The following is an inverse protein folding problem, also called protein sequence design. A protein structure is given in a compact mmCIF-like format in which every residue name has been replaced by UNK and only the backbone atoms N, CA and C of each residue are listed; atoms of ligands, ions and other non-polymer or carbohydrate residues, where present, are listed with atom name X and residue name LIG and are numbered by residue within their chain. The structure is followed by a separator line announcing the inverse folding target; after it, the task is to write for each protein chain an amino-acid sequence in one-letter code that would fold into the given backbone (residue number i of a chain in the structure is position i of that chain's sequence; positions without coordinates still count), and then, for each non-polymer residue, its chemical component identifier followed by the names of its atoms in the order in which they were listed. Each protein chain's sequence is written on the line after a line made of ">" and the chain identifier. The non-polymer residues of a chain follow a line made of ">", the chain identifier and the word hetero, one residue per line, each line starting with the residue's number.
data_IF_473021363992
#
_entry.id   IF_473021363992
#
_cell.length_a   1.000
_cell.length_b   1.000
_cell.length_c   1.000
_cell.angle_alpha   90.00
_cell.angle_beta   90.00
_cell.angle_gamma   90.00
#
_symmetry.space_group_name_H-M   'P 1'
#
loop_
_entity.id
_entity.type
_entity.pdbx_description
1 polymer ?
#
# COMPACT_ATOMS: atom_id res chain seq x y z
N UNK A 1 -29.70 -6.43 1.08
CA UNK A 1 -28.37 -6.11 1.32
C UNK A 1 -28.57 -6.59 2.65
N UNK A 2 -27.71 -7.42 2.64
CA UNK A 2 -27.73 -8.03 4.27
C UNK A 2 -26.37 -7.69 4.51
N UNK A 3 -26.58 -6.80 5.18
CA UNK A 3 -25.40 -5.98 5.72
C UNK A 3 -24.02 -7.07 6.69
N UNK A 4 -22.97 -7.14 6.08
CA UNK A 4 -22.10 -8.03 6.81
C UNK A 4 -21.71 -7.56 7.98
N UNK A 5 -22.34 -6.00 8.52
CA UNK A 5 -21.41 -5.50 9.54
C UNK A 5 -20.70 -5.63 10.70
N UNK A 6 -20.96 -7.35 10.94
CA UNK A 6 -20.43 -8.14 12.02
C UNK A 6 -19.75 -9.29 11.77
N UNK A 7 -18.65 -10.16 11.45
CA UNK A 7 -17.79 -10.90 10.85
C UNK A 7 -17.15 -11.14 9.95
N UNK A 8 -16.23 -12.16 10.36
CA UNK A 8 -14.98 -12.10 9.49
C UNK A 8 -15.42 -11.72 7.76
N UNK A 9 -14.21 -11.20 7.36
CA UNK A 9 -14.05 -11.03 5.90
C UNK A 9 -13.44 -12.56 5.04
N UNK A 10 -14.01 -13.10 4.07
CA UNK A 10 -13.81 -14.02 3.80
C UNK A 10 -12.89 -13.77 2.81
N UNK A 11 -11.06 -13.13 2.76
CA UNK A 11 -10.05 -13.08 1.85
C UNK A 11 -10.25 -13.62 0.66
N UNK A 12 -10.59 -14.95 0.19
CA UNK A 12 -10.39 -15.74 -0.28
C UNK A 12 -11.84 -15.24 -1.88
N UNK A 13 -12.77 -14.97 -1.28
CA UNK A 13 -14.08 -14.99 -2.14
C UNK A 13 -13.37 -13.28 -2.24
N UNK A 14 -13.14 -12.45 -0.78
CA UNK A 14 -13.09 -10.84 -1.30
C UNK A 14 -12.10 -11.21 -2.91
N UNK A 15 -11.04 -11.73 -2.64
CA UNK A 15 -9.97 -11.10 -3.76
C UNK A 15 -10.43 -11.64 -4.93
N UNK A 16 -11.39 -12.94 -5.05
CA UNK A 16 -11.73 -13.61 -6.53
C UNK A 16 -12.67 -12.73 -6.49
N UNK A 17 -13.04 -11.80 -6.32
CA UNK A 17 -14.28 -10.80 -6.20
C UNK A 17 -13.27 -9.28 -7.15
N UNK A 18 -12.74 -9.10 -6.96
CA UNK A 18 -11.91 -8.46 -7.31
C UNK A 18 -10.98 -8.44 -8.81
N UNK A 19 -10.83 -9.82 -9.22
CA UNK A 19 -10.37 -10.21 -10.71
C UNK A 19 -11.66 -9.45 -11.84
N UNK A 20 -13.05 -9.84 -11.21
CA UNK A 20 -14.23 -9.04 -12.34
C UNK A 20 -13.97 -6.98 -12.39
N UNK A 21 -13.45 -6.49 -11.28
CA UNK A 21 -13.84 -5.31 -11.28
C UNK A 21 -12.89 -4.36 -11.48
N UNK A 22 -13.29 -3.36 -12.01
CA UNK A 22 -12.22 -2.52 -13.51
C UNK A 22 -11.88 -1.41 -12.20
N UNK A 23 -11.19 -0.57 -12.68
CA UNK A 23 -10.60 0.87 -12.54
C UNK A 23 -11.91 1.88 -12.37
N UNK A 24 -12.02 2.19 -11.04
CA UNK A 24 -13.15 3.36 -10.76
C UNK A 24 -12.75 4.71 -11.68
N UNK A 25 -12.50 4.84 -12.24
CA UNK A 25 -11.99 6.27 -12.90
C UNK A 25 -11.16 6.04 -14.02
N UNK A 26 -11.48 7.33 -14.63
CA UNK A 26 -11.28 7.42 -16.28
C UNK A 26 -9.82 8.50 -15.82
N UNK A 27 -8.55 8.08 -16.52
CA UNK A 27 -7.19 9.02 -16.49
C UNK A 27 -7.57 10.27 -17.56
N UNK A 28 -8.29 10.58 -17.93
CA UNK A 28 -8.88 12.08 -19.24
C UNK A 28 -9.08 12.77 -17.71
N UNK A 29 -10.02 12.11 -16.85
CA UNK A 29 -10.43 13.02 -15.68
C UNK A 29 -10.00 13.84 -14.20
N UNK A 30 -8.36 13.06 -14.90
CA UNK A 30 -7.24 13.48 -13.67
C UNK A 30 -6.88 14.80 -13.98
N UNK A 31 -7.43 16.25 -13.28
CA UNK A 31 -6.93 17.76 -13.82
C UNK A 31 -7.05 18.09 -12.05
N UNK A 32 -6.65 19.10 -11.72
CA UNK A 32 -6.66 20.41 -10.88
C UNK A 32 -8.38 20.89 -11.30
N UNK A 33 -8.66 21.45 -10.28
CA UNK A 33 -9.22 21.48 -9.01
C UNK A 33 -9.70 20.39 -8.21
N UNK A 34 -10.11 19.26 -9.20
CA UNK A 34 -10.75 18.15 -8.52
C UNK A 34 -10.25 16.84 -7.67
N UNK A 35 -9.07 16.65 -8.26
CA UNK A 35 -8.14 15.70 -7.72
C UNK A 35 -6.93 16.32 -6.80
N UNK A 36 -6.76 15.78 -5.73
CA UNK A 36 -5.17 15.95 -5.23
C UNK A 36 -4.00 15.82 -5.74
N UNK A 37 -3.42 15.73 -5.76
CA UNK A 37 -1.92 15.41 -6.34
C UNK A 37 -0.65 15.57 -5.04
N UNK A 38 -0.25 14.44 -4.38
CA UNK A 38 0.68 14.50 -3.29
C UNK A 38 2.22 13.90 -3.52
N UNK A 39 3.03 14.20 -3.56
CA UNK A 39 4.24 13.89 -3.76
C UNK A 39 5.06 13.88 -2.07
N UNK A 40 5.52 12.40 -1.71
CA UNK A 40 6.10 12.20 -0.21
C UNK A 40 7.35 11.50 -0.67
N UNK A 41 8.59 12.05 -0.03
CA UNK A 41 9.93 11.62 -0.24
C UNK A 41 10.31 11.42 0.92
N UNK A 42 11.04 10.33 1.17
CA UNK A 42 12.43 9.60 2.45
C UNK A 42 13.14 9.13 2.55
N UNK A 43 14.60 9.49 3.02
CA UNK A 43 15.57 8.65 2.44
C UNK A 43 15.40 7.46 3.63
N UNK A 44 15.62 6.92 2.99
CA UNK A 44 15.56 5.51 3.18
C UNK A 44 17.38 4.81 3.57
N UNK A 45 17.83 5.21 3.03
CA UNK A 45 19.74 5.24 3.68
C UNK A 45 20.52 5.69 2.24
N UNK A 46 22.05 5.38 2.96
CA UNK A 46 22.86 5.63 1.15
C UNK A 46 23.54 4.15 1.34
N UNK A 47 24.23 4.37 -0.04
CA UNK A 47 25.33 3.88 -0.42
C UNK A 47 26.64 4.32 -1.09
N UNK A 48 27.03 3.92 -1.36
CA UNK A 48 28.00 4.36 -2.49
C UNK A 48 27.67 5.28 -4.25
N UNK A 49 28.28 6.18 -4.47
CA UNK A 49 27.85 6.85 -5.95
C UNK A 49 28.17 5.56 -6.35
N UNK A 50 27.37 5.77 -7.51
CA UNK A 50 27.42 4.90 -8.76
C UNK A 50 26.11 3.51 -8.43
N UNK A 51 26.00 2.30 -9.42
CA UNK A 51 24.93 1.46 -9.56
C UNK A 51 24.61 1.43 -8.05
N UNK A 52 23.40 0.17 -7.86
CA UNK A 52 23.26 -0.11 -6.62
C UNK A 52 24.20 -1.20 -6.29
N UNK A 53 24.14 -1.36 -5.01
CA UNK A 53 25.04 -2.28 -4.18
C UNK A 53 24.16 -3.44 -4.02
N UNK A 54 24.65 -4.54 -4.75
CA UNK A 54 24.55 -6.17 -4.02
C UNK A 54 23.86 -6.74 -2.78
N UNK A 55 23.08 -6.59 -2.33
CA UNK A 55 22.34 -6.65 -0.54
C UNK A 55 22.52 -5.00 -0.44
N UNK A 56 22.81 -3.92 -0.86
CA UNK A 56 22.95 -2.88 -0.32
C UNK A 56 21.02 -2.43 -0.02
N UNK A 57 21.06 -0.89 0.49
CA UNK A 57 20.03 -0.09 0.77
C UNK A 57 18.84 -0.07 -0.39
N UNK A 58 19.55 -0.27 -1.77
CA UNK A 58 18.81 -0.03 -2.85
C UNK A 58 17.73 -1.21 -2.51
N UNK A 59 18.18 -2.24 -2.72
CA UNK A 59 18.27 -3.66 -2.98
C UNK A 59 16.93 -4.07 -2.08
N UNK A 60 17.24 -3.82 -0.98
CA UNK A 60 16.27 -4.40 0.36
C UNK A 60 15.26 -3.60 0.35
N UNK A 61 15.12 -2.32 -0.14
CA UNK A 61 13.88 -1.33 0.20
C UNK A 61 13.27 -1.60 -1.26
N UNK A 62 13.67 -2.09 -2.24
CA UNK A 62 13.11 -2.21 -3.29
C UNK A 62 12.38 -3.78 -2.76
N UNK A 63 12.97 -5.22 -2.65
CA UNK A 63 12.12 -5.84 -2.29
C UNK A 63 11.34 -5.80 -0.75
N UNK A 64 11.15 -5.08 -0.26
CA UNK A 64 10.18 -4.61 0.57
C UNK A 64 9.11 -4.08 0.13
N UNK A 65 9.48 -3.21 -0.95
CA UNK A 65 8.21 -2.33 -1.66
C UNK A 65 7.86 -3.23 -2.37
N UNK A 66 8.25 -4.15 -3.26
CA UNK A 66 7.59 -5.46 -4.19
C UNK A 66 6.89 -6.12 -3.26
N UNK A 67 7.19 -6.62 -2.00
CA UNK A 67 6.70 -7.19 -1.59
C UNK A 67 5.08 -6.57 -0.13
N UNK A 68 5.37 -5.22 -0.63
CA UNK A 68 4.29 -4.60 0.62
C UNK A 68 4.33 -4.18 1.80
N UNK A 69 5.51 -4.57 2.55
CA UNK A 69 5.86 -4.54 3.79
C UNK A 69 6.02 -3.33 4.45
N UNK A 70 6.38 -1.97 3.82
CA UNK A 70 6.40 -1.31 4.08
C UNK A 70 5.54 -0.36 4.46
N UNK A 71 4.41 -0.74 4.52
CA UNK A 71 2.75 0.05 4.87
C UNK A 71 3.08 0.03 6.74
N UNK A 72 2.73 1.09 7.06
CA UNK A 72 2.18 0.87 8.60
C UNK A 72 0.62 0.11 9.08
N UNK A 73 1.42 -1.07 9.89
CA UNK A 73 0.42 -1.96 10.13
C UNK A 73 -1.18 -1.66 10.77
N UNK A 74 -0.81 -0.45 11.45
CA UNK A 74 -2.05 -0.28 12.33
C UNK A 74 -3.09 0.84 11.41
N UNK A 75 -2.64 1.07 10.53
CA UNK A 75 -3.27 1.57 9.52
C UNK A 75 -3.80 0.79 8.08
N UNK A 76 -2.96 0.04 7.42
CA UNK A 76 -3.50 -0.38 6.56
C UNK A 76 -2.45 -1.52 6.21
N UNK A 77 -3.27 -2.56 6.32
CA UNK A 77 -2.45 -4.14 5.64
C UNK A 77 -2.99 -4.14 4.05
N UNK A 78 -2.83 -5.25 3.46
CA UNK A 78 -2.96 -5.94 2.16
C UNK A 78 -2.91 -7.58 2.25
N UNK A 79 -3.75 -8.44 2.00
CA UNK A 79 -3.88 -9.75 0.96
C UNK A 79 -4.09 -9.72 0.25
N UNK A 80 -2.59 -10.40 -0.35
CA UNK A 80 -2.71 -11.12 -1.81
C UNK A 80 -2.46 -12.15 -2.10
N UNK A 81 -2.29 -13.28 -3.34
CA UNK A 81 -1.66 -14.42 -3.61
C UNK A 81 -0.12 -14.21 -4.06
N UNK A 82 0.50 -14.72 -3.02
CA UNK A 82 2.41 -14.34 -3.50
C UNK A 82 2.30 -14.83 -4.87
N UNK A 83 1.78 -15.88 -5.13
CA UNK A 83 1.65 -16.24 -6.74
C UNK A 83 1.42 -16.17 -7.81
N UNK A 84 0.56 -14.88 -7.58
CA UNK A 84 0.38 -13.89 -8.63
C UNK A 84 1.71 -12.78 -9.33
N UNK A 85 1.46 -12.82 -10.55
CA UNK A 85 2.68 -12.09 -11.03
C UNK A 85 2.45 -10.37 -10.68
N UNK A 86 3.58 -9.59 -10.19
CA UNK A 86 3.25 -8.17 -9.34
C UNK A 86 2.64 -7.35 -10.70
N UNK A 87 2.40 -7.19 -11.98
CA UNK A 87 1.51 -6.54 -12.93
C UNK A 87 0.36 -7.52 -12.89
N UNK A 88 -0.59 -7.01 -12.58
CA UNK A 88 -2.09 -7.17 -12.79
C UNK A 88 -2.34 -7.69 -11.17
N UNK A 89 -1.33 -7.66 -9.96
CA UNK A 89 -2.01 -8.35 -8.93
C UNK A 89 -3.12 -7.36 -8.18
N UNK A 90 -3.87 -8.40 -7.56
CA UNK A 90 -5.24 -7.66 -7.18
C UNK A 90 -4.36 -7.71 -5.85
N UNK A 91 -4.80 -6.57 -5.08
CA UNK A 91 -4.70 -6.35 -3.46
C UNK A 91 -6.29 -6.10 -2.76
N UNK A 92 -6.57 -6.90 -1.86
CA UNK A 92 -7.44 -6.20 -1.00
C UNK A 92 -6.92 -5.56 0.27
N UNK A 93 -6.78 -4.27 0.27
CA UNK A 93 -6.41 -3.60 1.61
C UNK A 93 -7.59 -3.66 2.44
N UNK A 94 -6.83 -3.89 4.03
CA UNK A 94 -7.38 -3.62 5.80
C UNK A 94 -7.41 -2.26 5.66
N UNK A 95 -7.89 -1.24 5.56
CA UNK A 95 -8.15 0.25 6.32
C UNK A 95 -8.34 0.28 7.47
N UNK A 96 -7.22 0.71 8.29
CA UNK A 96 -7.85 0.65 9.83
C UNK A 96 -8.37 2.38 10.41
N UNK A 97 -9.33 2.62 11.05
CA UNK A 97 -9.70 4.14 11.53
C UNK A 97 -10.87 3.80 12.57
N UNK A 98 -9.82 3.93 13.78
CA UNK A 98 -10.43 3.66 15.42
C UNK A 98 -10.93 2.28 15.34
N UNK A 99 -12.51 2.13 15.43
CA UNK A 99 -12.64 0.82 15.76
C UNK A 99 -13.40 0.31 14.16
N UNK A 100 -12.81 0.97 12.99
CA UNK A 100 -13.51 0.73 12.01
C UNK A 100 -12.35 -0.04 10.83
N UNK A 101 -13.16 -0.94 10.39
CA UNK A 101 -12.19 -1.35 9.55
C UNK A 101 -13.17 -1.67 7.74
N UNK A 102 -12.11 -1.27 7.18
CA UNK A 102 -12.63 -0.86 5.88
C UNK A 102 -11.86 -1.76 4.57
N UNK A 103 -12.56 -2.33 4.06
CA UNK A 103 -11.61 -3.77 2.57
C UNK A 103 -11.88 -2.97 1.66
N UNK A 104 -10.96 -2.77 0.35
CA UNK A 104 -11.06 -2.00 -0.48
C UNK A 104 -10.06 -2.64 -1.28
N UNK A 105 -10.35 -2.66 -3.03
CA UNK A 105 -9.55 -3.57 -3.75
C UNK A 105 -8.79 -2.10 -4.49
N UNK A 106 -7.68 -2.65 -4.77
CA UNK A 106 -6.57 -2.41 -5.66
C UNK A 106 -5.67 -3.20 -6.75
N UNK A 107 -5.54 -2.60 -7.84
CA UNK A 107 -4.57 -3.72 -9.03
C UNK A 107 -3.59 -3.01 -9.11
N UNK A 108 -2.23 -3.64 -9.04
CA UNK A 108 -1.52 -3.15 -9.28
C UNK A 108 -1.14 -3.05 -11.07
N UNK A 109 -0.72 -2.30 -11.73
CA UNK A 109 -1.33 -1.80 -13.16
C UNK A 109 -0.46 -1.18 -14.23
N UNK A 110 0.84 -0.84 -13.31
CA UNK A 110 2.41 -0.37 -14.10
C UNK A 110 3.53 -0.93 -13.05
N UNK A 111 4.40 -0.99 -13.37
CA UNK A 111 5.99 -1.67 -13.21
C UNK A 111 7.10 -0.56 -13.85
N UNK A 112 7.70 0.17 -12.65
CA UNK A 112 8.25 0.91 -13.41
C UNK A 112 10.04 0.27 -12.86
N UNK A 113 10.92 0.40 -13.86
CA UNK A 113 12.30 -0.42 -14.25
C UNK A 113 13.07 0.71 -14.75
N UNK A 114 13.97 1.52 -14.59
CA UNK A 114 14.41 1.94 -15.28
C UNK A 114 15.15 3.56 -14.64
N UNK A 115 16.06 3.77 -15.87
CA UNK A 115 17.58 4.96 -14.79
C UNK A 115 17.14 6.24 -15.71
N UNK A 116 16.37 7.19 -15.15
CA UNK A 116 16.13 8.48 -15.27
C UNK A 116 17.27 10.03 -15.14
N UNK A 117 17.34 10.25 -16.38
CA UNK A 117 18.66 11.51 -16.60
C UNK A 117 19.92 10.76 -16.21
N UNK A 118 20.00 9.42 -16.90
CA UNK A 118 21.11 8.51 -15.93
C UNK A 118 21.39 9.26 -14.86
N UNK A 119 20.76 9.85 -13.86
CA UNK A 119 21.26 10.18 -12.68
C UNK A 119 20.58 9.19 -11.36
N UNK A 120 19.52 8.59 -11.64
CA UNK A 120 18.68 7.83 -10.53
C UNK A 120 18.02 6.47 -11.13
N UNK A 121 18.94 5.36 -10.55
CA UNK A 121 17.86 4.51 -10.74
C UNK A 121 16.75 3.83 -10.10
N UNK A 122 15.85 4.01 -10.63
CA UNK A 122 14.14 4.00 -10.24
C UNK A 122 13.75 2.52 -10.27
N UNK A 123 13.15 1.95 -9.35
CA UNK A 123 12.54 0.45 -9.40
C UNK A 123 11.23 1.00 -8.42
N UNK A 124 10.06 0.28 -9.14
CA UNK A 124 8.42 1.13 -8.49
C UNK A 124 7.30 0.61 -9.05
N UNK A 125 6.14 0.63 -8.63
CA UNK A 125 5.11 0.09 -8.94
C UNK A 125 4.04 1.06 -9.36
N UNK A 126 2.88 1.09 -9.86
CA UNK A 126 1.87 1.75 -9.59
C UNK A 126 0.61 0.71 -8.96
N UNK A 127 -0.34 1.29 -8.30
CA UNK A 127 -1.91 0.62 -8.05
C UNK A 127 -2.68 2.16 -8.21
N UNK A 128 -3.69 0.83 -9.31
CA UNK A 128 -4.89 1.64 -9.29
C UNK A 128 -6.23 1.28 -8.35
N UNK A 129 -7.13 2.10 -8.10
CA UNK A 129 -8.57 1.80 -7.10
C UNK A 129 -9.35 1.45 -7.99
N UNK A 130 -9.85 0.24 -7.62
CA UNK A 130 -10.95 -0.36 -7.91
C UNK A 130 -12.44 0.03 -7.73
N UNK A 131 -13.61 -0.39 -8.31
CA UNK A 131 -14.95 -0.39 -8.32
C UNK A 131 -15.09 -0.51 -6.77
N UNK A 132 -16.19 0.12 -6.07
CA UNK A 132 -16.64 0.45 -4.62
C UNK A 132 -15.34 0.58 -3.19
N UNK A 133 -14.11 1.21 -4.14
CA UNK A 133 -13.07 1.52 -3.54
C UNK A 133 -13.58 3.20 -3.02
N UNK A 134 -13.05 3.66 -1.49
CA UNK A 134 -13.42 4.92 -1.38
C UNK A 134 -13.15 5.91 -1.84
N UNK A 135 -12.18 5.91 -2.52
CA UNK A 135 -11.26 6.55 -3.46
C UNK A 135 -11.34 6.33 -4.74
N UNK A 136 -10.90 7.23 -5.57
CA UNK A 136 -10.90 7.68 -7.12
C UNK A 136 -9.35 7.56 -7.25
N UNK A 137 -8.54 6.49 -7.93
CA UNK A 137 -7.18 7.01 -8.22
C UNK A 137 -6.02 6.51 -7.78
N UNK A 138 -4.88 6.60 -8.09
CA UNK A 138 -3.39 5.66 -7.95
C UNK A 138 -2.63 6.31 -7.25
N UNK A 139 -1.67 4.86 -6.98
CA UNK A 139 -0.22 5.61 -5.95
C UNK A 139 0.43 4.70 -6.57
N UNK A 140 1.75 5.06 -6.96
CA UNK A 140 2.62 4.93 -7.29
C UNK A 140 4.20 4.85 -5.91
N UNK A 141 4.78 3.75 -5.88
CA UNK A 141 5.57 3.73 -4.88
C UNK A 141 7.13 3.45 -5.85
N UNK A 142 8.10 4.39 -5.47
CA UNK A 142 9.27 4.29 -5.76
C UNK A 142 10.10 4.32 -4.75
N UNK A 143 11.29 2.75 -5.20
CA UNK A 143 12.70 3.64 -4.55
C UNK A 143 13.56 3.49 -5.80
N UNK A 144 14.26 4.97 -5.73
CA UNK A 144 15.16 5.87 -6.29
C UNK A 144 16.56 6.28 -5.51
N UNK A 145 17.00 5.22 -6.70
CA UNK A 145 18.55 5.80 -6.24
C UNK A 145 19.53 6.51 -6.91
N UNK A 146 20.13 7.96 -6.05
CA UNK A 146 20.47 8.78 -6.87
C UNK A 146 22.01 8.11 -6.81
N UNK A 147 22.68 8.59 -8.42
CA UNK A 147 24.27 7.58 -8.43
C UNK A 147 24.78 8.44 -8.62
N UNK A 148 24.74 9.79 -8.59
CA UNK A 148 25.53 10.75 -8.02
C UNK A 148 26.27 10.87 -6.25
N UNK A 149 25.32 10.62 -5.33
CA UNK A 149 25.41 10.66 -4.68
C UNK A 149 25.16 9.51 -3.46
N UNK A 150 24.33 8.92 -3.94
CA UNK A 150 24.42 7.22 -3.66
C UNK A 150 23.12 7.15 -2.18
N UNK A 151 22.43 8.49 -2.43
CA UNK A 151 21.27 8.50 -1.63
C UNK A 151 19.97 7.78 -2.05
N UNK A 152 19.60 7.11 -1.20
CA UNK A 152 18.26 6.03 -1.56
C UNK A 152 17.04 6.51 -1.10
N UNK A 153 16.34 6.99 -1.49
CA UNK A 153 15.12 7.66 -1.29
C UNK A 153 13.58 6.85 -1.79
N UNK A 154 12.38 6.75 -0.61
CA UNK A 154 11.28 5.94 -1.03
C UNK A 154 10.65 7.72 -1.26
N UNK A 155 9.82 6.97 -2.61
CA UNK A 155 8.60 8.15 -3.44
C UNK A 155 7.15 7.73 -3.39
N UNK A 156 6.41 8.26 -2.68
CA UNK A 156 5.05 7.61 -3.01
C UNK A 156 4.28 9.05 -3.38
N UNK A 157 4.09 8.73 -4.16
CA UNK A 157 3.26 10.15 -5.47
C UNK A 157 1.69 9.34 -5.26
N UNK A 158 0.57 10.14 -5.28
CA UNK A 158 -0.62 10.13 -5.57
C UNK A 158 -1.91 10.69 -6.48
N UNK A 159 -2.48 10.27 -7.26
CA UNK A 159 -3.38 11.12 -7.47
C UNK A 159 -4.78 10.93 -6.87
N UNK A 160 -5.49 11.57 -6.25
CA UNK A 160 -6.48 10.39 -5.53
C UNK A 160 -7.71 11.89 -5.88
N UNK A 161 -9.04 11.54 -5.96
CA UNK A 161 -10.35 11.87 -5.65
C UNK A 161 -11.31 11.38 -5.08
N UNK A 162 -12.02 11.83 -4.07
CA UNK A 162 -13.35 11.41 -3.25
C UNK A 162 -14.11 10.62 -4.07
N UNK A 163 -14.42 9.28 -4.05
CA UNK A 163 -15.18 8.58 -4.92
C UNK A 163 -16.78 9.15 -4.31
N UNK A 164 -17.67 9.09 -5.38
CA UNK A 164 -18.92 10.03 -5.35
C UNK A 164 -19.82 8.86 -4.45
N UNK A 165 -19.80 7.46 -4.79
CA UNK A 165 -20.58 6.18 -4.11
C UNK A 165 -20.38 6.37 -2.19
N UNK A 166 -19.68 7.45 -1.71
CA UNK A 166 -19.31 6.79 -0.41
C UNK A 166 -20.60 7.63 0.28
N UNK A 167 -20.84 7.17 1.09
CA UNK A 167 -22.55 7.71 1.72
C UNK A 167 -22.35 8.76 2.93
N UNK A 168 -23.00 9.25 3.08
CA UNK A 168 -22.75 11.04 4.07
C UNK A 168 -22.02 10.61 5.31
N UNK A 169 -22.52 9.72 5.79
CA UNK A 169 -21.69 9.26 7.33
C UNK A 169 -19.71 8.99 6.61
N UNK A 170 -19.49 8.56 6.06
CA UNK A 170 -18.47 8.17 6.08
C UNK A 170 -17.87 9.56 5.19
N UNK A 171 -18.81 10.17 4.61
CA UNK A 171 -18.29 11.80 3.87
C UNK A 171 -17.68 12.80 4.66
N UNK A 172 -18.29 12.86 6.21
CA UNK A 172 -18.36 13.43 7.07
C UNK A 172 -17.00 12.90 7.27
N UNK A 173 -16.71 12.02 8.27
CA UNK A 173 -16.05 11.42 8.62
C UNK A 173 -14.18 11.31 7.62
N UNK A 174 -14.64 11.17 6.37
CA UNK A 174 -13.31 11.37 5.85
C UNK A 174 -13.00 13.14 5.67
N UNK A 175 -13.70 13.84 5.76
CA UNK A 175 -13.44 15.68 5.63
C UNK A 175 -12.64 16.01 6.75
N UNK A 176 -13.30 15.45 7.89
CA UNK A 176 -12.49 15.40 9.31
C UNK A 176 -11.10 14.90 9.64
N UNK A 177 -11.06 13.67 8.76
CA UNK A 177 -9.89 12.70 9.06
C UNK A 177 -8.81 12.58 7.20
N UNK A 178 -9.77 12.40 6.41
CA UNK A 178 -9.28 11.84 5.06
C UNK A 178 -7.61 12.28 4.75
N UNK A 179 -7.34 13.60 4.28
CA UNK A 179 -5.85 14.14 4.42
C UNK A 179 -4.85 13.89 4.92
N UNK A 180 -5.47 14.47 6.18
CA UNK A 180 -4.16 14.56 7.33
C UNK A 180 -3.77 12.60 7.43
N UNK A 181 -4.79 11.92 7.27
CA UNK A 181 -4.41 10.86 7.55
C UNK A 181 -3.72 10.26 6.50
N UNK A 182 -3.92 10.46 5.68
CA UNK A 182 -3.15 10.16 4.30
C UNK A 182 -1.68 10.21 4.01
N UNK A 183 -1.46 12.00 4.90
CA UNK A 183 -0.36 13.07 4.79
C UNK A 183 0.50 11.72 5.57
N UNK A 184 -0.04 11.65 6.85
CA UNK A 184 0.56 11.09 7.77
C UNK A 184 1.13 9.65 7.75
N UNK A 185 0.16 8.68 7.01
CA UNK A 185 0.34 7.56 6.14
C UNK A 185 1.69 7.15 5.46
N UNK A 186 1.86 8.57 4.46
CA UNK A 186 3.04 8.11 3.73
C UNK A 186 4.11 8.88 4.23
N UNK A 187 4.29 9.51 5.11
CA UNK A 187 5.46 9.84 6.25
C UNK A 187 5.42 8.00 7.46
N UNK A 188 5.08 7.44 7.65
CA UNK A 188 4.83 6.59 8.62
C UNK A 188 5.58 5.45 7.69
N UNK A 189 5.05 5.58 6.34
CA UNK A 189 5.60 4.51 5.28
C UNK A 189 6.94 4.37 4.83
N UNK A 190 8.12 5.69 4.92
CA UNK A 190 9.32 5.89 4.76
C UNK A 190 9.79 5.20 6.18
N UNK A 191 9.41 6.13 7.12
CA UNK A 191 9.84 5.87 8.15
C UNK A 191 10.20 4.42 8.32
N UNK A 192 9.15 3.39 8.42
CA UNK A 192 8.90 1.82 8.44
C UNK A 192 9.63 1.41 7.66
N UNK A 193 9.86 1.70 6.33
CA UNK A 193 10.93 1.35 5.02
C UNK A 193 12.47 1.68 5.84
N UNK A 194 12.32 2.82 6.32
CA UNK A 194 13.68 3.18 6.85
C UNK A 194 14.12 1.88 7.73
N UNK A 195 13.92 2.20 8.61
CA UNK A 195 13.47 0.99 9.78
C UNK A 195 13.88 -0.88 9.81
N UNK A 196 13.13 -1.23 8.32
CA UNK A 196 12.84 -2.32 8.24
C UNK A 196 14.14 -2.56 7.21
N UNK A 197 15.21 -2.12 6.16
CA UNK A 197 15.89 -1.34 5.52
C UNK A 197 17.14 -1.78 6.71
N UNK A 198 17.17 -1.06 7.57
CA UNK A 198 18.57 -1.01 8.74
C UNK A 198 18.93 -2.23 9.39
N UNK A 199 17.07 -2.74 9.54
CA UNK A 199 17.65 -4.32 10.43
C UNK A 199 17.93 -5.29 9.47
N UNK A 200 17.07 -5.14 8.31
CA UNK A 200 17.98 -6.24 7.35
C UNK A 200 19.20 -6.30 7.00
N UNK A 201 19.66 -5.03 6.88
CA UNK A 201 21.45 -4.71 6.83
C UNK A 201 21.81 -5.06 7.74
N UNK A 202 21.55 -5.18 9.05
CA UNK A 202 22.48 -5.39 10.63
C UNK A 202 22.49 -6.88 10.91
N UNK A 203 21.05 -7.56 9.73
CA UNK A 203 20.79 -8.77 10.46
C UNK A 203 19.84 -8.92 11.80
N UNK A 204 19.92 -8.14 12.02
CA UNK A 204 18.65 -7.94 13.18
C UNK A 204 17.31 -8.78 12.93
N UNK A 205 16.33 -9.02 13.62
CA UNK A 205 15.35 -10.07 13.13
C UNK A 205 14.43 -8.85 13.27
N UNK A 206 14.04 -8.26 12.06
CA UNK A 206 12.69 -7.73 12.53
C UNK A 206 11.81 -8.56 12.71
N UNK A 207 10.87 -8.43 13.88
CA UNK A 207 10.11 -9.34 14.51
C UNK A 207 9.27 -10.09 13.65
N UNK A 208 9.91 -11.68 13.58
CA UNK A 208 9.34 -12.39 12.84
C UNK A 208 8.20 -12.65 13.42
N UNK A 209 6.86 -11.61 13.42
CA UNK A 209 5.64 -12.34 14.25
C UNK A 209 5.19 -13.71 13.80
N UNK A 210 4.92 -14.44 14.54
CA UNK A 210 4.09 -15.51 13.66
C UNK A 210 3.49 -15.86 12.43
N UNK A 211 4.32 -16.57 11.77
CA UNK A 211 3.28 -16.98 10.50
C UNK A 211 2.08 -16.95 10.35
N UNK A 212 1.80 -16.19 10.10
CA UNK A 212 0.05 -15.69 9.86
C UNK A 212 -0.49 -16.96 9.26
N UNK A 213 -1.34 -17.53 9.91
CA UNK A 213 -2.46 -18.45 9.64
C UNK A 213 -2.77 -18.05 7.89
N UNK A 214 -2.66 -17.51 7.31
CA UNK A 214 -2.99 -17.41 5.92
C UNK A 214 -1.90 -17.77 5.08
N UNK A 215 -0.70 -18.03 5.17
CA UNK A 215 -0.16 -19.08 4.02
C UNK A 215 -0.08 -19.93 3.61
N UNK A 216 -1.42 -20.88 4.26
CA UNK A 216 -1.93 -22.27 4.17
C UNK A 216 -2.33 -22.41 2.36
N UNK A 217 -2.73 -21.28 1.72
CA UNK A 217 -2.85 -21.33 0.02
C UNK A 217 -2.81 -20.04 -0.66
N UNK A 218 -0.97 -19.79 -0.06
CA UNK A 218 -0.02 -18.79 -0.79
C UNK A 218 -0.70 -17.76 -0.79
N UNK A 219 -1.69 -17.41 -0.07
CA UNK A 219 -2.53 -16.23 0.15
C UNK A 219 -1.49 -15.64 1.57
N UNK A 220 -1.43 -14.19 1.69
CA UNK A 220 0.15 -13.69 2.55
C UNK A 220 -1.01 -12.17 3.22
N UNK A 221 -0.80 -12.01 4.26
CA UNK A 221 -1.22 -10.86 4.80
C UNK A 221 -0.10 -9.83 5.39
N UNK A 222 -0.03 -8.54 4.89
CA UNK A 222 1.09 -7.99 4.98
C UNK A 222 0.85 -6.40 5.74
N UNK A 223 1.87 -6.03 6.27
CA UNK A 223 3.12 -6.30 6.65
C UNK A 223 3.29 -7.57 7.65
N UNK A 224 3.73 -8.53 7.50
CA UNK A 224 4.55 -9.35 8.30
C UNK A 224 4.83 -9.25 9.28
N UNK A 225 4.38 -10.24 10.56
CA UNK A 225 4.73 -9.87 12.05
C UNK A 225 4.42 -9.29 12.64
N UNK A 226 3.18 -8.81 12.41
CA UNK A 226 1.71 -7.97 13.20
C UNK A 226 1.41 -9.24 14.38
N UNK A 227 1.13 -8.84 15.69
CA UNK A 227 0.85 -9.16 16.40
C UNK A 227 -0.49 -8.58 16.48
N UNK A 228 -1.88 -9.66 16.49
CA UNK A 228 -3.11 -9.09 16.82
C UNK A 228 -3.47 -8.03 18.06
N UNK A 229 -4.16 -6.70 17.33
CA UNK A 229 -4.19 -5.81 18.43
C UNK A 229 -5.72 -6.20 19.60
N UNK A 230 -5.38 -6.10 20.72
CA UNK A 230 -6.70 -6.79 21.62
C UNK A 230 -7.82 -6.37 21.26
N UNK A 231 -8.15 -4.85 21.11
CA UNK A 231 -8.91 -4.50 20.19
C UNK A 231 -10.03 -4.77 18.51
N UNK A 232 -8.79 -5.45 18.56
CA UNK A 232 -9.39 -6.13 16.78
C UNK A 232 -10.30 -7.36 16.81
N UNK A 233 -10.96 -7.62 18.11
CA UNK A 233 -11.96 -8.21 18.20
C UNK A 233 -13.38 -7.56 18.11
N UNK A 234 -13.53 -6.29 18.83
CA UNK A 234 -14.33 -5.43 18.90
C UNK A 234 -14.60 -4.52 17.51
N UNK A 235 -13.73 -4.65 16.32
CA UNK A 235 -14.08 -3.92 15.54
C UNK A 235 -14.69 -4.21 14.91
N UNK A 236 -15.53 -3.22 14.05
CA UNK A 236 -16.47 -3.24 13.29
C UNK A 236 -16.11 -3.36 11.79
N UNK A 237 -15.80 -4.24 11.20
CA UNK A 237 -15.55 -4.68 10.06
C UNK A 237 -16.58 -4.29 8.67
N UNK A 238 -16.72 -3.49 7.75
CA UNK A 238 -17.18 -3.03 6.80
C UNK A 238 -16.58 -3.32 5.63
N UNK A 239 -17.28 -4.47 4.94
CA UNK A 239 -17.00 -5.16 3.11
C UNK A 239 -18.20 -4.69 2.50
N UNK A 240 -17.86 -3.51 1.74
CA UNK A 240 -18.50 -3.08 0.09
C UNK A 240 -18.18 -4.19 -0.56
N UNK A 241 -19.23 -5.24 -0.58
CA UNK A 241 -19.29 -5.79 -1.88
C UNK A 241 -20.04 -5.48 -2.81
N UNK A 242 -19.81 -5.41 -3.98
CA UNK A 242 -20.38 -4.34 -5.26
C UNK A 242 -21.71 -4.85 -5.19
N UNK A 243 -22.77 -4.36 -5.98
CA UNK A 243 -24.13 -3.91 -6.30
C UNK A 243 -23.94 -5.00 -7.57
#
# INVERSE_FOLDING_TARGET
>A
MRDRRLGNVDDVAALAELRDREVNYDPSEVRPPEWNFDVHRSLVGCERPGPPEAGGVWEAARDLVRDYEFTPPELIRAVYYRRDPLLGRNLLLEGRFSLLRFYMGVRITALIDETRHQQEKVWGWTYETLEHHLERGNVTYEVVKHLNTGKVEFVASCQSQRSPAVGPVLRMGWRFFGRRTQLRFYRRCGQRLHELVRASLTGTPVSAGAQSPLEMDGLVLVPSGVAPHPLDRFTIRQYNPGR
#
